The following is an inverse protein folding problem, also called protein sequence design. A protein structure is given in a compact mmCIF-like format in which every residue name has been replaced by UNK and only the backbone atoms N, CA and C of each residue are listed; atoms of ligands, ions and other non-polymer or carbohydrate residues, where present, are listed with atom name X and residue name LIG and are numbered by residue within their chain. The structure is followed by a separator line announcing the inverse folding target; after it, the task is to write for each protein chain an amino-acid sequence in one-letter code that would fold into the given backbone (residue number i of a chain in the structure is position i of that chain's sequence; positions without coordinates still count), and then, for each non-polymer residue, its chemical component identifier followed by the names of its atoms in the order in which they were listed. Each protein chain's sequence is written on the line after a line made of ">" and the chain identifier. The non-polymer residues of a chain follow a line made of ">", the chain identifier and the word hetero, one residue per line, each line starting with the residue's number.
data_IF_157917876324
#
_entry.id   IF_157917876324
#
_cell.length_a   1.000
_cell.length_b   1.000
_cell.length_c   1.000
_cell.angle_alpha   90.00
_cell.angle_beta   90.00
_cell.angle_gamma   90.00
#
_symmetry.space_group_name_H-M   'P 1'
#
loop_
_entity.id
_entity.type
_entity.pdbx_description
1 polymer ?
#
# COMPACT_ATOMS: atom_id res chain seq x y z
N UNK A 1 -12.78 46.62 -22.51
CA UNK A 1 -13.70 45.36 -22.90
C UNK A 1 -14.09 45.73 -24.58
N UNK A 2 -13.96 46.84 -24.88
CA UNK A 2 -14.97 46.99 -26.07
C UNK A 2 -13.50 46.56 -27.43
N UNK A 3 -12.39 46.65 -26.79
CA UNK A 3 -11.16 46.13 -28.20
C UNK A 3 -11.41 44.65 -28.46
N UNK A 4 -11.78 44.10 -27.14
CA UNK A 4 -11.97 42.19 -27.68
C UNK A 4 -13.23 42.10 -28.30
N UNK A 5 -14.37 42.53 -28.13
CA UNK A 5 -15.46 42.26 -28.44
C UNK A 5 -15.16 42.72 -30.01
N UNK A 6 -14.86 43.55 -30.69
CA UNK A 6 -14.33 44.11 -31.88
C UNK A 6 -13.12 43.26 -32.33
N UNK A 7 -12.26 42.57 -32.07
CA UNK A 7 -11.61 41.48 -32.51
C UNK A 7 -12.44 40.47 -32.72
N UNK A 8 -13.25 39.95 -31.96
CA UNK A 8 -14.10 38.76 -31.75
C UNK A 8 -15.09 38.72 -32.81
N UNK A 9 -15.69 40.31 -33.12
CA UNK A 9 -16.63 40.08 -34.48
C UNK A 9 -15.77 40.55 -35.77
N UNK A 10 -14.70 41.23 -36.01
CA UNK A 10 -14.09 41.40 -37.29
C UNK A 10 -12.61 40.07 -37.42
N UNK A 11 -12.65 39.37 -36.68
CA UNK A 11 -11.53 38.55 -36.72
C UNK A 11 -12.26 37.25 -35.93
N UNK A 12 -13.32 36.17 -36.28
CA UNK A 12 -13.81 35.30 -35.59
C UNK A 12 -13.20 34.39 -35.34
N UNK A 13 -12.70 33.96 -36.65
CA UNK A 13 -11.44 32.68 -36.88
C UNK A 13 -10.26 32.71 -36.19
N UNK A 14 -9.83 33.74 -36.00
CA UNK A 14 -8.36 34.31 -35.50
C UNK A 14 -8.62 34.02 -33.66
N UNK A 15 -9.85 34.68 -33.50
CA UNK A 15 -10.38 34.62 -32.02
C UNK A 15 -10.29 33.03 -32.01
N UNK A 16 -11.12 32.08 -31.96
CA UNK A 16 -11.58 30.76 -32.17
C UNK A 16 -10.13 30.15 -31.97
N UNK A 17 -9.41 30.05 -32.95
CA UNK A 17 -7.94 29.20 -32.86
C UNK A 17 -7.10 30.02 -31.90
N UNK A 18 -7.38 31.27 -31.44
CA UNK A 18 -6.28 31.85 -30.29
C UNK A 18 -7.10 30.90 -29.05
N UNK A 19 -8.22 30.92 -28.67
CA UNK A 19 -9.10 30.43 -27.60
C UNK A 19 -8.82 28.75 -27.22
N UNK A 20 -8.42 28.34 -28.93
CA UNK A 20 -8.54 27.47 -28.97
C UNK A 20 -6.79 26.69 -28.11
N UNK A 21 -5.93 27.35 -28.50
CA UNK A 21 -4.87 27.21 -28.16
C UNK A 21 -4.42 27.73 -26.88
N UNK A 22 -5.17 28.64 -26.45
CA UNK A 22 -4.73 28.78 -24.94
C UNK A 22 -5.83 28.23 -24.25
N UNK A 23 -6.84 27.38 -24.48
CA UNK A 23 -7.71 26.04 -24.04
C UNK A 23 -6.72 24.86 -23.68
N UNK A 24 -5.84 24.78 -24.85
CA UNK A 24 -5.14 23.45 -25.31
C UNK A 24 -3.58 23.45 -24.30
N UNK A 25 -3.17 24.74 -24.28
CA UNK A 25 -2.21 25.03 -23.63
C UNK A 25 -2.21 25.19 -21.80
N UNK A 26 -3.59 25.38 -21.09
CA UNK A 26 -3.71 25.21 -19.80
C UNK A 26 -3.97 24.17 -19.76
N UNK A 27 -4.61 23.42 -20.50
CA UNK A 27 -5.26 21.95 -20.36
C UNK A 27 -3.81 20.86 -20.78
N UNK A 28 -2.78 21.14 -20.69
CA UNK A 28 -1.15 20.59 -20.96
C UNK A 28 -0.69 20.86 -19.37
N UNK A 29 -1.35 22.09 -18.55
CA UNK A 29 -0.92 22.16 -17.12
C UNK A 29 -1.43 21.17 -16.18
N UNK A 30 -2.72 20.36 -16.47
CA UNK A 30 -3.23 19.21 -15.95
C UNK A 30 -2.22 17.62 -15.42
N UNK A 31 -1.58 17.43 -16.61
CA UNK A 31 -0.43 16.68 -16.28
C UNK A 31 0.44 17.04 -15.07
N UNK A 32 0.78 18.42 -14.86
CA UNK A 32 1.62 18.54 -13.35
C UNK A 32 0.81 18.33 -12.31
N UNK A 33 -0.34 18.04 -12.15
CA UNK A 33 -1.16 18.22 -10.54
C UNK A 33 -0.93 17.44 -9.92
N UNK A 34 -0.41 17.03 -8.99
CA UNK A 34 -0.05 16.33 -8.16
C UNK A 34 -1.12 16.36 -7.40
N UNK A 35 -1.72 15.34 -6.64
CA UNK A 35 -2.64 15.26 -5.88
C UNK A 35 -2.04 14.82 -4.62
N UNK A 36 -1.92 15.58 -3.45
CA UNK A 36 -1.24 15.29 -1.99
C UNK A 36 -2.87 14.62 -1.43
N UNK A 37 -2.91 13.27 -1.11
CA UNK A 37 -4.05 12.70 -0.38
C UNK A 37 -3.88 12.79 0.94
N UNK A 38 -3.07 12.92 1.73
CA UNK A 38 -2.82 13.30 2.60
C UNK A 38 -3.87 13.94 3.87
N UNK A 39 -4.56 13.51 3.95
CA UNK A 39 -5.86 14.38 4.65
C UNK A 39 -5.69 15.12 5.88
N UNK A 40 -4.29 14.61 6.93
CA UNK A 40 -4.09 15.14 7.79
C UNK A 40 -2.95 17.02 7.47
N UNK A 41 -2.73 16.72 6.49
CA UNK A 41 -2.08 18.17 5.41
C UNK A 41 -3.15 19.17 5.22
N UNK A 42 -4.58 18.21 5.29
CA UNK A 42 -5.69 19.68 5.15
C UNK A 42 -5.66 20.18 6.42
N UNK A 43 -5.56 19.73 7.53
CA UNK A 43 -5.70 20.47 8.40
C UNK A 43 -4.51 21.33 8.92
N UNK A 44 -4.94 22.78 9.17
CA UNK A 44 -4.20 23.87 9.84
C UNK A 44 -2.93 23.31 10.99
N UNK A 45 -1.70 23.44 10.63
CA UNK A 45 -0.61 23.31 11.62
C UNK A 45 -0.61 23.41 13.09
N UNK A 46 -1.47 24.60 13.19
CA UNK A 46 -1.70 24.99 14.59
C UNK A 46 -2.71 24.29 15.50
N UNK A 47 -2.78 23.69 14.48
CA UNK A 47 -4.20 22.69 15.54
C UNK A 47 -3.49 21.93 16.47
N UNK A 48 -3.89 21.31 17.71
CA UNK A 48 -3.51 20.26 18.44
C UNK A 48 -3.31 19.09 18.37
N UNK A 49 -4.63 18.33 17.60
CA UNK A 49 -4.51 17.31 16.98
C UNK A 49 -3.73 17.13 15.45
N UNK A 50 -3.69 18.19 14.44
CA UNK A 50 -2.44 18.42 13.72
C UNK A 50 -0.64 17.83 14.17
N UNK A 51 -0.33 18.35 14.95
CA UNK A 51 0.56 18.22 16.33
C UNK A 51 0.73 16.90 16.65
N UNK A 52 -0.01 17.00 17.60
CA UNK A 52 0.11 15.28 18.15
C UNK A 52 0.20 14.34 16.93
N UNK A 53 -0.37 14.30 16.22
CA UNK A 53 -0.48 13.35 14.90
C UNK A 53 0.77 13.42 14.35
N UNK A 54 1.87 14.48 13.79
CA UNK A 54 2.66 14.86 13.85
C UNK A 54 4.03 13.99 14.53
N UNK A 55 3.53 14.37 15.84
CA UNK A 55 4.50 14.03 16.79
C UNK A 55 4.82 12.39 17.04
N UNK A 56 3.29 11.51 16.83
CA UNK A 56 3.27 10.26 16.51
C UNK A 56 3.81 9.60 15.59
N UNK A 57 3.65 10.36 14.38
CA UNK A 57 4.32 9.72 13.13
C UNK A 57 6.10 10.37 13.15
N UNK A 58 6.44 11.15 13.77
CA UNK A 58 7.97 11.40 13.82
C UNK A 58 8.36 10.60 14.71
N UNK A 59 7.94 9.78 15.73
CA UNK A 59 8.31 9.15 17.09
C UNK A 59 8.01 7.84 16.63
N UNK A 60 7.18 7.13 16.12
CA UNK A 60 6.79 5.83 15.58
C UNK A 60 6.33 5.48 14.34
N UNK A 61 6.84 6.25 13.78
CA UNK A 61 7.15 6.28 11.93
C UNK A 61 5.50 6.27 11.40
N UNK A 62 5.25 6.11 10.00
CA UNK A 62 4.01 6.29 9.19
C UNK A 62 2.54 4.99 10.35
N UNK A 63 2.11 5.81 10.09
CA UNK A 63 0.91 4.68 10.81
C UNK A 63 0.12 4.21 9.73
N UNK A 64 0.58 4.59 8.32
CA UNK A 64 -0.18 4.15 7.01
C UNK A 64 0.42 2.96 6.82
N UNK A 65 -0.42 1.63 6.82
CA UNK A 65 0.26 0.26 6.76
C UNK A 65 -0.49 -0.65 5.35
N UNK A 66 0.13 -0.89 4.69
CA UNK A 66 -1.00 -2.19 3.86
C UNK A 66 -0.70 -3.49 4.55
N UNK A 67 -1.74 -4.36 4.50
CA UNK A 67 -2.31 -5.89 5.02
C UNK A 67 -2.32 -6.35 3.29
N UNK A 68 -1.07 -7.61 3.45
CA UNK A 68 -1.51 -8.44 2.57
C UNK A 68 -1.74 -9.88 3.36
N UNK A 69 -3.04 -10.27 3.39
CA UNK A 69 -3.51 -11.81 3.25
C UNK A 69 -3.52 -13.15 2.74
N UNK A 70 -2.66 -13.92 2.68
CA UNK A 70 -2.94 -14.91 1.46
C UNK A 70 -2.70 -16.35 2.25
N UNK A 71 -3.73 -17.14 1.48
CA UNK A 71 -3.96 -18.46 1.40
C UNK A 71 -4.84 -19.33 0.79
N UNK A 72 -5.43 -20.55 0.72
CA UNK A 72 -6.32 -21.30 -0.24
C UNK A 72 -7.63 -21.62 1.28
N UNK A 73 -8.76 -21.29 1.31
CA UNK A 73 -9.92 -21.73 1.53
C UNK A 73 -9.58 -23.19 2.18
N UNK A 74 -10.09 -23.82 2.94
CA UNK A 74 -9.49 -25.12 3.39
C UNK A 74 -8.57 -25.63 3.29
N UNK A 75 -7.31 -25.11 3.28
CA UNK A 75 -5.88 -25.45 3.62
C UNK A 75 -5.18 -24.87 4.53
N UNK A 76 -4.55 -25.29 4.76
CA UNK A 76 -3.57 -25.09 6.54
C UNK A 76 -2.43 -24.28 5.92
N UNK A 77 -2.11 -23.32 6.55
CA UNK A 77 -0.94 -22.95 6.03
C UNK A 77 0.01 -23.68 6.39
N UNK A 78 0.19 -24.20 7.44
CA UNK A 78 1.47 -25.25 7.91
C UNK A 78 2.39 -26.06 7.20
N UNK A 79 2.62 -25.58 5.80
CA UNK A 79 2.90 -26.30 4.28
C UNK A 79 4.03 -26.15 4.40
N UNK A 80 5.32 -26.84 3.17
CA UNK A 80 6.61 -26.37 2.89
C UNK A 80 6.12 -24.72 2.05
N UNK A 81 4.88 -24.83 0.73
CA UNK A 81 4.63 -23.72 -0.30
C UNK A 81 4.65 -22.44 0.49
N UNK A 82 3.09 -22.36 1.46
CA UNK A 82 3.14 -20.99 1.71
C UNK A 82 3.70 -20.12 2.68
N UNK A 83 4.76 -21.34 3.37
CA UNK A 83 6.06 -20.86 3.82
C UNK A 83 7.32 -20.44 3.20
N UNK A 84 7.27 -20.86 2.52
CA UNK A 84 8.50 -20.37 1.38
C UNK A 84 8.11 -19.19 0.44
N UNK A 85 6.87 -19.31 0.25
CA UNK A 85 6.55 -17.80 -0.72
C UNK A 85 6.49 -16.66 0.23
N UNK A 86 5.59 -17.06 1.71
CA UNK A 86 6.04 -16.01 2.42
C UNK A 86 7.22 -14.92 2.54
N UNK A 87 8.47 -16.19 2.57
CA UNK A 87 9.44 -15.87 2.54
C UNK A 87 10.33 -14.95 1.71
N UNK A 88 9.55 -16.08 0.29
CA UNK A 88 10.05 -14.88 -1.03
C UNK A 88 9.38 -13.36 -1.04
N UNK A 89 8.09 -13.48 -0.89
CA UNK A 89 7.27 -12.33 -0.50
C UNK A 89 8.35 -11.26 0.48
N UNK A 90 8.55 -11.64 1.26
CA UNK A 90 9.43 -10.85 2.61
C UNK A 90 9.99 -10.29 2.00
N UNK A 91 11.25 -11.04 1.22
CA UNK A 91 12.37 -10.94 0.38
C UNK A 91 12.29 -9.27 -0.45
N UNK A 92 11.72 -9.85 -1.71
CA UNK A 92 10.97 -9.03 -2.31
C UNK A 92 10.80 -7.89 -2.33
N UNK A 93 9.86 -7.62 -1.05
CA UNK A 93 9.21 -6.74 -0.71
C UNK A 93 10.38 -5.86 0.21
N UNK A 94 11.58 -6.17 0.57
CA UNK A 94 12.34 -5.42 1.51
C UNK A 94 13.18 -5.10 0.78
N UNK A 95 13.32 -4.91 -0.89
CA UNK A 95 13.49 -4.56 -2.01
C UNK A 95 13.21 -3.51 -2.27
N UNK A 96 11.95 -3.31 -1.88
CA UNK A 96 10.81 -1.73 -2.40
C UNK A 96 11.62 -1.18 -1.50
N UNK A 97 12.11 0.41 -2.35
CA UNK A 97 12.74 1.28 -1.71
C UNK A 97 11.70 2.43 -0.75
N UNK A 98 10.99 1.75 -0.56
CA UNK A 98 9.36 2.98 -0.23
C UNK A 98 9.00 2.04 0.89
N UNK A 99 9.17 0.71 1.51
CA UNK A 99 8.84 -0.13 2.82
C UNK A 99 9.89 0.18 3.49
N UNK A 100 9.85 0.52 4.86
CA UNK A 100 10.49 0.83 5.71
C UNK A 100 10.35 -0.67 7.02
N UNK A 101 9.25 -1.21 7.11
CA UNK A 101 8.97 -2.36 7.64
C UNK A 101 8.26 -3.24 7.61
N UNK A 102 8.75 -4.68 7.52
CA UNK A 102 7.64 -5.79 7.48
C UNK A 102 7.81 -6.79 8.62
N UNK A 103 6.39 -6.71 8.79
CA UNK A 103 5.93 -7.64 9.92
C UNK A 103 5.37 -9.12 9.21
N UNK A 104 6.00 -9.92 9.68
CA UNK A 104 5.18 -11.16 9.70
C UNK A 104 5.96 -12.41 10.22
N UNK A 105 5.28 -13.93 10.04
CA UNK A 105 6.15 -14.78 10.61
C UNK A 105 8.04 -14.96 10.34
N UNK A 106 7.90 -14.50 8.75
CA UNK A 106 9.62 -14.77 8.90
C UNK A 106 10.13 -13.53 9.53
N UNK A 107 9.65 -12.47 9.41
CA UNK A 107 10.31 -11.35 10.46
C UNK A 107 10.38 -11.20 11.98
N UNK A 108 9.55 -12.34 12.51
CA UNK A 108 8.92 -12.77 13.61
C UNK A 108 9.96 -13.13 14.40
N UNK A 109 10.87 -12.62 15.77
CA UNK A 109 11.77 -12.97 16.61
C UNK A 109 10.76 -15.13 17.29
N UNK A 110 11.36 -15.48 17.69
CA UNK A 110 11.49 -16.43 18.98
C UNK A 110 12.12 -16.07 20.21
N UNK A 111 11.72 -16.09 21.07
CA UNK A 111 12.58 -16.47 22.49
C UNK A 111 12.49 -17.13 23.31
N UNK A 112 13.17 -18.32 23.29
CA UNK A 112 13.15 -19.44 24.00
C UNK A 112 14.05 -19.74 25.42
N UNK A 113 14.07 -20.34 26.46
CA UNK A 113 15.14 -20.14 27.30
C UNK A 113 15.79 -21.96 27.37
N UNK A 114 17.21 -21.71 26.51
CA UNK A 114 17.61 -22.89 26.84
C UNK A 114 18.69 -22.81 28.12
N UNK A 115 18.98 -23.85 28.56
CA UNK A 115 19.91 -23.93 29.92
C UNK A 115 20.11 -22.81 30.77
N UNK A 116 19.15 -21.95 31.22
CA UNK A 116 19.35 -20.70 31.76
C UNK A 116 19.53 -19.19 31.39
N UNK A 117 19.80 -19.69 29.71
CA UNK A 117 20.58 -18.34 29.15
C UNK A 117 18.94 -18.24 28.02
N UNK A 118 18.86 -17.06 27.73
CA UNK A 118 18.10 -16.75 26.85
C UNK A 118 18.48 -16.68 25.17
N UNK A 119 17.82 -17.50 24.53
CA UNK A 119 17.95 -18.31 22.93
C UNK A 119 16.91 -16.68 22.12
N UNK A 120 17.50 -15.94 21.45
CA UNK A 120 16.82 -15.36 20.10
C UNK A 120 17.13 -15.72 19.52
N UNK A 121 16.33 -16.01 18.06
CA UNK A 121 16.34 -16.56 17.23
C UNK A 121 14.70 -16.55 15.98
N UNK A 122 15.37 -15.93 14.82
CA UNK A 122 14.05 -15.59 13.82
C UNK A 122 13.12 -16.80 14.10
N UNK A 123 11.55 -16.67 13.82
CA UNK A 123 11.42 -17.90 13.92
C UNK A 123 11.14 -18.81 12.51
N UNK A 124 11.26 -17.87 11.12
CA UNK A 124 11.58 -18.80 10.65
C UNK A 124 13.05 -18.21 10.01
N UNK A 125 14.16 -19.13 9.63
CA UNK A 125 15.55 -18.88 9.28
C UNK A 125 15.49 -19.01 7.61
N UNK A 126 14.95 -19.74 7.21
CA UNK A 126 15.50 -20.35 5.71
C UNK A 126 14.32 -20.85 4.88
N UNK A 127 14.27 -19.96 3.93
CA UNK A 127 12.78 -20.48 3.18
C UNK A 127 12.30 -21.46 2.96
N UNK A 128 13.31 -22.81 2.38
CA UNK A 128 12.37 -24.22 2.39
C UNK A 128 12.86 -24.94 3.52
N UNK A 129 11.58 -24.64 4.56
CA UNK A 129 11.61 -25.64 5.86
C UNK A 129 10.95 -27.44 5.54
N UNK A 130 11.67 -28.42 6.49
CA UNK A 130 11.45 -29.09 6.57
C UNK A 130 10.07 -29.26 7.59
N UNK A 131 9.91 -30.39 7.41
CA UNK A 131 8.45 -30.66 8.76
C UNK A 131 8.62 -30.63 9.78
N UNK A 132 9.71 -30.57 10.46
CA UNK A 132 10.04 -30.71 11.46
C UNK A 132 10.06 -29.03 12.04
N UNK A 133 10.70 -28.38 11.08
CA UNK A 133 10.44 -27.20 11.68
C UNK A 133 9.08 -26.46 11.21
N UNK A 134 8.65 -26.65 10.41
CA UNK A 134 7.06 -26.44 10.21
C UNK A 134 6.27 -26.29 11.91
N UNK A 135 6.30 -27.21 12.13
CA UNK A 135 6.15 -28.07 13.22
C UNK A 135 6.75 -27.60 14.29
N UNK A 136 7.49 -27.09 14.36
CA UNK A 136 8.30 -26.33 15.85
C UNK A 136 7.63 -24.76 15.60
N UNK A 137 7.50 -24.21 14.45
CA UNK A 137 6.70 -22.96 14.35
C UNK A 137 5.55 -22.51 14.29
N UNK A 138 4.54 -24.11 14.15
CA UNK A 138 3.10 -24.35 14.69
C UNK A 138 3.45 -24.24 16.30
N UNK A 139 3.92 -25.17 16.91
CA UNK A 139 3.74 -25.52 18.32
C UNK A 139 4.10 -24.24 18.84
N UNK A 140 5.20 -23.39 18.66
CA UNK A 140 5.65 -21.66 18.94
C UNK A 140 4.44 -20.92 18.72
N UNK A 141 3.72 -20.82 17.56
CA UNK A 141 2.83 -20.14 17.65
C UNK A 141 1.27 -20.37 18.37
N UNK A 142 0.70 -21.58 18.84
CA UNK A 142 0.09 -22.14 19.37
C UNK A 142 0.03 -21.68 21.02
N UNK A 143 1.27 -21.20 21.79
CA UNK A 143 1.87 -21.20 22.66
C UNK A 143 1.55 -20.22 22.69
N UNK A 144 2.09 -18.81 21.86
CA UNK A 144 2.47 -17.50 22.04
C UNK A 144 1.10 -16.89 21.28
N UNK A 145 -0.31 -17.13 21.49
CA UNK A 145 -1.34 -16.87 20.55
C UNK A 145 -1.66 -15.44 20.61
N UNK A 146 -1.05 -14.56 21.27
CA UNK A 146 -0.31 -13.60 20.67
C UNK A 146 -0.33 -13.29 19.62
N UNK A 147 0.99 -13.91 19.55
CA UNK A 147 1.95 -13.94 18.18
C UNK A 147 0.70 -14.59 17.06
N UNK A 148 0.16 -15.64 16.99
CA UNK A 148 -0.70 -16.09 16.24
C UNK A 148 -1.56 -15.52 15.46
N UNK A 149 -2.06 -14.90 16.53
CA UNK A 149 -3.39 -13.66 16.17
C UNK A 149 -3.02 -12.59 15.04
N UNK A 150 -1.55 -12.17 15.47
CA UNK A 150 -1.26 -11.32 14.48
C UNK A 150 -0.72 -11.19 12.94
N UNK A 151 -0.55 -12.64 12.90
CA UNK A 151 -0.10 -13.33 11.59
C UNK A 151 -0.40 -14.33 10.87
N UNK A 152 -1.87 -15.74 11.45
CA UNK A 152 -2.27 -16.45 11.30
C UNK A 152 -3.94 -16.01 11.32
N UNK A 153 -4.73 -16.36 10.28
CA UNK A 153 -6.11 -16.31 10.44
C UNK A 153 -6.49 -17.76 11.58
N UNK A 154 -7.51 -17.27 12.24
CA UNK A 154 -8.15 -18.33 12.91
C UNK A 154 -8.12 -19.71 12.57
N UNK A 155 -8.89 -19.77 11.48
CA UNK A 155 -8.62 -21.48 11.19
C UNK A 155 -7.28 -21.81 10.13
N UNK A 156 -6.60 -20.77 10.75
CA UNK A 156 -4.85 -21.74 10.07
C UNK A 156 -4.73 -21.89 8.50
N UNK A 157 -5.90 -20.72 8.10
CA UNK A 157 -5.89 -20.88 6.38
C UNK A 157 -5.04 -19.74 5.53
N UNK A 158 -5.10 -18.68 6.26
CA UNK A 158 -4.26 -17.54 5.68
C UNK A 158 -3.09 -16.72 6.84
N UNK A 159 -2.48 -16.62 5.77
CA UNK A 159 -1.21 -15.37 6.04
C UNK A 159 -1.14 -14.26 6.50
N UNK A 160 -0.73 -13.67 7.26
CA UNK A 160 -0.82 -12.35 7.43
C UNK A 160 0.43 -11.51 7.40
N UNK A 161 0.70 -10.84 6.43
CA UNK A 161 2.01 -9.63 6.49
C UNK A 161 1.79 -8.41 6.54
N UNK A 162 2.30 -7.14 7.36
CA UNK A 162 1.82 -6.21 7.81
C UNK A 162 2.86 -5.28 7.24
N UNK A 163 2.56 -4.37 6.22
CA UNK A 163 3.91 -3.53 5.49
C UNK A 163 3.53 -1.88 5.70
N UNK A 164 5.13 -1.50 6.38
CA UNK A 164 5.41 -0.19 6.44
C UNK A 164 5.65 0.50 5.65
N UNK A 165 5.48 1.85 5.42
CA UNK A 165 6.15 3.18 4.27
C UNK A 165 6.73 3.64 4.90
N UNK A 166 8.06 3.93 4.14
CA UNK A 166 9.08 5.20 4.90
C UNK A 166 7.97 6.59 5.28
N UNK A 167 8.18 6.94 5.64
CA UNK A 167 7.80 8.62 5.62
C UNK A 167 7.87 9.73 4.64
N UNK A 168 7.41 10.07 4.28
CA UNK A 168 6.69 11.17 2.76
C UNK A 168 6.82 10.03 1.42
N UNK A 169 6.37 9.21 1.38
CA UNK A 169 6.68 7.70 -0.15
C UNK A 169 5.09 8.58 -0.19
N UNK A 170 4.50 8.55 -1.39
CA UNK A 170 3.84 8.90 -2.27
C UNK A 170 3.01 7.09 -2.26
N UNK A 171 1.77 7.30 -0.65
CA UNK A 171 0.83 5.81 -1.06
C UNK A 171 0.33 5.67 -2.54
N UNK A 172 0.16 6.04 -3.18
CA UNK A 172 0.01 5.19 -4.50
C UNK A 172 0.73 4.78 -4.78
N UNK A 173 2.00 5.10 -5.54
CA UNK A 173 3.52 4.03 -5.85
C UNK A 173 3.45 3.48 -4.56
N UNK A 174 3.35 3.27 -3.64
CA UNK A 174 3.71 2.65 -2.20
C UNK A 174 3.08 0.88 -2.48
N UNK A 175 1.10 1.59 -2.89
CA UNK A 175 0.43 0.35 -3.21
C UNK A 175 0.52 -0.21 -4.15
N UNK A 176 0.93 0.51 -5.29
CA UNK A 176 1.09 -0.27 -6.77
C UNK A 176 2.54 -1.32 -6.68
N UNK A 177 3.48 -0.78 -6.09
CA UNK A 177 4.92 -1.61 -5.86
C UNK A 177 4.32 -2.89 -5.18
N UNK A 178 3.80 -2.98 -3.71
CA UNK A 178 3.38 -3.80 -2.81
C UNK A 178 2.32 -4.69 -3.50
N UNK A 179 1.37 -4.64 -4.07
CA UNK A 179 -0.09 -4.97 -5.07
C UNK A 179 0.88 -5.85 -6.36
N UNK A 180 1.64 -5.28 -6.82
CA UNK A 180 2.57 -5.58 -8.18
C UNK A 180 3.44 -6.87 -7.43
N UNK A 181 4.05 -6.81 -6.51
CA UNK A 181 4.88 -7.85 -5.63
C UNK A 181 4.11 -8.94 -5.30
N UNK A 182 3.05 -9.04 -4.65
CA UNK A 182 1.91 -9.56 -4.63
C UNK A 182 1.72 -10.73 -5.22
N UNK A 183 0.82 -9.63 -6.25
CA UNK A 183 -0.41 -10.23 -7.33
C UNK A 183 1.11 -11.49 -8.50
N UNK A 184 2.59 -11.14 -8.28
CA UNK A 184 3.58 -11.71 -8.99
C UNK A 184 3.89 -12.93 -8.60
N UNK A 185 3.91 -12.96 -7.25
CA UNK A 185 4.39 -14.30 -5.98
C UNK A 185 2.96 -14.61 -5.76
N UNK A 186 1.91 -14.67 -5.48
CA UNK A 186 1.09 -15.17 -4.61
C UNK A 186 -0.22 -15.44 -5.38
N UNK A 187 0.25 -15.84 -6.70
CA UNK A 187 -1.01 -15.86 -8.23
C UNK A 187 -2.15 -17.43 -8.01
N UNK A 188 -1.14 -18.07 -7.07
CA UNK A 188 -1.91 -19.81 -6.69
C UNK A 188 -2.71 -19.52 -5.56
N UNK A 189 -3.06 -18.24 -4.53
CA UNK A 189 -3.30 -18.14 -3.58
C UNK A 189 -5.01 -17.22 -3.55
N UNK A 190 -5.36 -17.39 -2.97
CA UNK A 190 -6.36 -16.11 -2.68
C UNK A 190 -5.68 -15.56 -1.74
N UNK A 191 -5.96 -13.68 -2.71
CA UNK A 191 -4.97 -12.86 -1.71
C UNK A 191 -5.84 -11.63 -1.66
N UNK A 192 -5.81 -11.43 -0.26
CA UNK A 192 -6.90 -10.10 0.03
C UNK A 192 -5.75 -9.03 0.66
N UNK A 193 -6.10 -7.53 -0.16
CA UNK A 193 -5.21 -6.57 0.53
C UNK A 193 -6.18 -5.76 1.09
N UNK A 194 -5.69 -4.89 2.30
CA UNK A 194 -6.24 -3.90 3.38
C UNK A 194 -4.85 -2.92 4.02
N UNK A 195 -5.93 -2.51 4.30
CA UNK A 195 -5.21 -1.32 5.26
C UNK A 195 -5.28 0.18 5.23
N UNK A 196 -4.67 1.23 5.79
CA UNK A 196 -5.20 2.77 5.64
C UNK A 196 -4.15 2.56 4.11
N UNK A 197 -2.84 3.12 3.87
CA UNK A 197 -2.30 2.60 2.76
C UNK A 197 -3.02 2.23 1.45
N UNK A 198 -3.64 1.02 1.52
CA UNK A 198 -3.89 0.59 0.22
C UNK A 198 -5.36 1.26 -0.08
N UNK A 199 -6.04 1.72 0.77
CA UNK A 199 -7.18 2.12 0.73
C UNK A 199 -7.09 4.19 0.03
N UNK A 200 -5.83 4.72 0.78
CA UNK A 200 -5.98 6.00 0.61
C UNK A 200 -4.88 5.85 -0.75
N UNK A 201 -4.01 5.41 -0.83
CA UNK A 201 -3.43 4.72 -2.14
C UNK A 201 -4.02 4.85 -3.26
N UNK A 202 -5.21 4.48 -3.46
CA UNK A 202 -6.58 3.94 -4.37
C UNK A 202 -7.18 4.77 -4.92
N UNK A 203 -7.27 6.43 -3.68
CA UNK A 203 -8.22 7.00 -4.23
C UNK A 203 -7.82 7.89 -5.34
N UNK A 204 -6.68 8.44 -5.83
CA UNK A 204 -6.04 9.23 -6.84
C UNK A 204 -6.50 8.58 -8.26
N UNK A 205 -6.00 7.74 -8.11
CA UNK A 205 -7.04 6.56 -9.31
C UNK A 205 -8.23 6.82 -9.20
N UNK A 206 -8.75 6.40 -8.43
CA UNK A 206 -10.41 6.07 -9.09
C UNK A 206 -10.86 7.99 -8.69
N UNK A 207 -10.59 8.52 -8.57
CA UNK A 207 -11.08 9.74 -8.69
C UNK A 207 -10.49 10.57 -10.50
N UNK A 208 -9.07 9.88 -11.41
CA UNK A 208 -8.26 9.62 -12.35
C UNK A 208 -9.63 9.42 -13.64
N UNK A 209 -10.19 7.94 -12.78
CA UNK A 209 -11.15 6.98 -13.87
C UNK A 209 -12.63 7.71 -13.46
N UNK A 210 -12.99 8.54 -12.64
CA UNK A 210 -14.41 9.11 -12.92
C UNK A 210 -14.47 10.03 -13.53
N UNK A 211 -12.91 10.68 -13.36
CA UNK A 211 -12.96 12.36 -14.06
C UNK A 211 -13.21 11.89 -15.50
N UNK A 212 -12.37 10.70 -16.00
CA UNK A 212 -12.19 10.53 -17.83
C UNK A 212 -13.49 10.15 -18.02
N UNK A 213 -13.91 9.23 -17.17
CA UNK A 213 -15.52 8.38 -17.61
C UNK A 213 -16.50 9.94 -17.62
N UNK A 214 -16.79 11.40 -16.78
CA UNK A 214 -17.51 11.84 -16.57
C UNK A 214 -17.15 13.02 -18.64
N UNK A 215 -15.64 13.16 -18.11
CA UNK A 215 -15.50 13.83 -19.59
C UNK A 215 -15.78 13.37 -21.10
N UNK A 216 -15.55 11.93 -21.27
CA UNK A 216 -16.22 11.19 -21.77
C UNK A 216 -17.70 11.52 -22.06
N UNK A 217 -18.45 11.49 -21.14
CA UNK A 217 -19.73 11.54 -20.97
C UNK A 217 -20.32 12.55 -21.91
N UNK A 218 -19.44 14.07 -21.46
CA UNK A 218 -19.74 14.96 -21.33
C UNK A 218 -19.45 15.44 -23.02
N UNK A 219 -18.47 14.68 -23.74
CA UNK A 219 -18.18 14.95 -25.36
C UNK A 219 -19.22 13.93 -26.13
N UNK A 220 -19.93 13.22 -25.36
CA UNK A 220 -20.83 12.53 -26.11
C UNK A 220 -22.47 13.40 -26.11
N UNK A 221 -22.47 14.18 -25.33
CA UNK A 221 -23.78 14.84 -25.02
C UNK A 221 -23.80 16.16 -25.21
N UNK A 222 -22.40 16.94 -26.17
CA UNK A 222 -22.21 17.74 -26.83
C UNK A 222 -22.46 17.73 -28.27
#
# INVERSE_FOLDING_TARGET
>A
KAWCIDQALIHPKRTILFTMFVTIFMASGIQFLIMDDDMMKMLPEHLDSRRTWDAVQNEFGSTEIIFIAFGNKGESIYKPSPLADLWTLSNELKNLSSVMEISNITTSIRIDQVDGFMQIEELQKIQNLNSQEIKSIQLYLDKNNNIKKQFVSQSDEYLLTTIQPYDGVGLDQFRNDVVAVGDSLLSDYDVHYGGTAYVTGSIPRMIRDDVQSLVKAGLVIM
#
